data_IF_347679560444
#
_entry.id   IF_347679560444
#
_cell.length_a   1.000
_cell.length_b   1.000
_cell.length_c   1.000
_cell.angle_alpha   90.00
_cell.angle_beta   90.00
_cell.angle_gamma   90.00
#
_symmetry.space_group_name_H-M   'P 1'
#
loop_
_entity.id
_entity.type
_entity.pdbx_description
1 polymer ?
#
# COMPACT_ATOMS: atom_id res chain seq x y z
N UNK A 1 -14.00 13.08 -12.57
CA UNK A 1 -13.63 13.92 -11.38
C UNK A 1 -15.13 14.17 -10.90
N UNK A 2 -14.71 14.29 -9.23
CA UNK A 2 -15.81 14.42 -8.55
C UNK A 2 -16.59 13.34 -8.36
N UNK A 3 -16.50 12.48 -8.50
CA UNK A 3 -17.83 11.54 -8.34
C UNK A 3 -17.08 11.16 -6.73
N UNK A 4 -18.34 10.41 -6.32
CA UNK A 4 -18.47 10.24 -4.71
C UNK A 4 -17.28 9.25 -4.29
N UNK A 5 -16.90 9.24 -2.60
CA UNK A 5 -16.01 8.34 -2.49
C UNK A 5 -16.44 7.36 -2.51
N UNK A 6 -15.73 5.82 -2.53
CA UNK A 6 -16.51 4.94 -1.87
C UNK A 6 -15.73 4.36 -0.78
N UNK A 7 -16.84 4.98 0.15
CA UNK A 7 -16.64 5.12 1.47
C UNK A 7 -17.64 4.53 2.43
N UNK A 8 -17.41 3.23 3.37
CA UNK A 8 -19.08 2.93 4.03
C UNK A 8 -18.30 2.50 5.52
N UNK A 9 -19.39 3.01 6.08
CA UNK A 9 -19.01 1.90 7.31
C UNK A 9 -20.07 0.98 7.60
N UNK A 10 -20.11 -0.06 9.00
CA UNK A 10 -20.54 -0.72 9.19
C UNK A 10 -21.32 -0.16 10.73
N UNK A 11 -22.33 -0.35 11.28
CA UNK A 11 -22.87 0.08 12.55
C UNK A 11 -22.11 -0.96 13.69
N UNK A 12 -21.35 -2.00 13.26
CA UNK A 12 -20.59 -2.74 14.37
C UNK A 12 -19.28 -2.84 13.56
N UNK A 13 -18.57 -3.39 14.48
CA UNK A 13 -16.97 -3.50 14.03
C UNK A 13 -16.59 -4.37 12.80
N UNK A 14 -16.34 -4.27 11.58
CA UNK A 14 -16.56 -5.09 10.12
C UNK A 14 -15.73 -6.14 10.59
N UNK A 15 -15.45 -7.26 9.69
CA UNK A 15 -14.65 -8.13 10.00
C UNK A 15 -13.39 -7.93 8.69
N UNK A 16 -13.56 -6.67 7.93
CA UNK A 16 -12.63 -6.37 7.56
C UNK A 16 -11.69 -5.80 8.51
N UNK A 17 -12.43 -4.51 9.53
CA UNK A 17 -11.65 -4.00 10.88
C UNK A 17 -10.76 -4.91 11.54
N UNK A 18 -11.52 -6.27 11.92
CA UNK A 18 -10.85 -7.38 12.66
C UNK A 18 -9.50 -7.93 11.96
N UNK A 19 -9.73 -8.36 10.71
CA UNK A 19 -8.46 -8.82 10.04
C UNK A 19 -7.51 -7.86 9.86
N UNK A 20 -7.52 -6.67 9.78
CA UNK A 20 -6.33 -5.54 9.71
C UNK A 20 -5.89 -5.55 11.44
N UNK A 21 -6.74 -5.75 12.32
CA UNK A 21 -6.51 -5.29 13.96
C UNK A 21 -5.09 -6.79 14.36
N UNK A 22 -6.34 -7.76 13.87
CA UNK A 22 -5.62 -9.31 14.59
C UNK A 22 -4.33 -10.06 13.84
N UNK A 23 -4.41 -9.27 12.55
CA UNK A 23 -3.36 -9.68 11.21
C UNK A 23 -3.92 -11.13 10.14
N UNK A 24 -4.78 -11.50 10.48
CA UNK A 24 -5.61 -12.36 9.68
C UNK A 24 -6.66 -13.15 10.25
N UNK A 25 -6.38 -13.43 11.78
CA UNK A 25 -7.47 -13.51 12.12
C UNK A 25 -8.81 -13.28 12.73
N UNK A 26 -10.07 -14.18 12.17
CA UNK A 26 -11.26 -13.67 11.63
C UNK A 26 -12.30 -14.55 13.01
N UNK A 27 -12.97 -13.79 14.13
CA UNK A 27 -13.56 -14.55 15.19
C UNK A 27 -14.78 -15.12 14.86
N UNK A 28 -15.88 -14.21 13.61
CA UNK A 28 -16.99 -14.78 13.81
C UNK A 28 -17.21 -14.33 12.24
N UNK A 29 -18.37 -14.82 11.73
CA UNK A 29 -18.84 -14.28 10.25
C UNK A 29 -20.15 -13.95 10.70
N UNK A 30 -20.38 -12.32 10.65
CA UNK A 30 -21.66 -12.18 10.60
C UNK A 30 -22.53 -11.33 9.53
N UNK A 31 -23.51 -11.22 9.56
CA UNK A 31 -24.03 -10.32 8.49
C UNK A 31 -23.58 -9.07 8.60
N UNK A 32 -23.44 -8.41 7.47
CA UNK A 32 -22.69 -7.44 7.46
C UNK A 32 -23.63 -6.43 6.48
N UNK A 33 -23.75 -5.12 6.61
CA UNK A 33 -24.51 -3.84 6.22
C UNK A 33 -23.76 -2.86 5.96
N UNK A 34 -23.54 -2.58 4.60
CA UNK A 34 -22.33 -1.34 4.10
C UNK A 34 -23.50 -0.01 4.22
N UNK A 35 -23.26 1.30 4.70
CA UNK A 35 -23.83 2.38 5.11
C UNK A 35 -22.86 2.97 4.22
N UNK A 36 -23.87 3.54 3.39
CA UNK A 36 -22.75 4.56 2.49
C UNK A 36 -22.49 5.74 3.40
N UNK A 37 -20.97 6.32 3.37
CA UNK A 37 -20.66 8.03 3.80
C UNK A 37 -21.24 8.76 2.79
N UNK A 38 -21.59 9.67 2.95
CA UNK A 38 -21.68 10.60 1.68
C UNK A 38 -20.99 11.53 1.70
N UNK A 39 -20.30 12.02 0.20
CA UNK A 39 -19.05 12.69 -0.02
C UNK A 39 -19.58 14.46 -0.10
N UNK A 40 -19.23 15.26 0.77
CA UNK A 40 -19.54 16.65 0.73
C UNK A 40 -18.89 17.50 0.34
N UNK A 41 -17.74 16.93 0.33
CA UNK A 41 -15.96 17.79 -0.25
C UNK A 41 -16.31 17.94 -1.50
N UNK A 42 -15.19 18.31 -2.09
CA UNK A 42 -14.90 18.42 -3.86
C UNK A 42 -13.69 18.09 -4.02
N UNK A 43 -13.01 18.23 -5.19
CA UNK A 43 -11.83 18.19 -5.88
C UNK A 43 -10.73 19.62 -6.14
N UNK A 44 -9.90 20.05 -5.80
CA UNK A 44 -9.26 20.85 -5.97
C UNK A 44 -7.72 20.36 -7.11
N UNK A 45 -7.74 20.70 -8.22
CA UNK A 45 -6.56 20.79 -9.17
C UNK A 45 -5.85 22.30 -8.90
N UNK A 46 -4.60 21.68 -8.86
CA UNK A 46 -3.27 22.89 -9.13
C UNK A 46 -3.82 23.47 -10.43
N UNK A 47 -2.73 24.19 -10.94
CA UNK A 47 -2.14 24.49 -12.09
C UNK A 47 -1.24 23.74 -12.85
N UNK A 48 -1.10 23.55 -14.01
CA UNK A 48 -0.65 22.90 -15.05
C UNK A 48 -0.61 21.02 -14.70
N UNK A 49 -1.84 21.04 -14.03
CA UNK A 49 -2.51 19.53 -14.04
C UNK A 49 -3.31 18.91 -15.00
N UNK A 50 -2.62 17.72 -15.25
CA UNK A 50 -2.97 16.90 -16.68
C UNK A 50 -3.50 15.57 -16.32
N UNK A 51 -4.84 15.17 -16.70
CA UNK A 51 -5.60 14.45 -16.34
C UNK A 51 -6.01 13.34 -17.50
N UNK A 52 -5.11 12.32 -17.65
CA UNK A 52 -5.33 10.89 -18.66
C UNK A 52 -6.66 10.63 -18.52
N UNK A 53 -7.21 10.12 -19.67
CA UNK A 53 -8.50 9.34 -20.40
C UNK A 53 -8.81 8.25 -19.43
N UNK A 54 -10.09 8.19 -18.64
CA UNK A 54 -10.77 7.42 -18.11
C UNK A 54 -9.57 7.54 -16.25
N UNK A 55 -9.12 8.70 -15.90
CA UNK A 55 -8.71 8.09 -14.74
C UNK A 55 -9.88 8.62 -13.76
N UNK A 56 -10.00 8.65 -12.55
CA UNK A 56 -11.00 8.70 -11.77
C UNK A 56 -10.36 9.27 -10.68
N UNK A 57 -10.71 10.39 -9.83
CA UNK A 57 -10.47 11.34 -8.87
C UNK A 57 -11.93 11.89 -8.58
N UNK A 58 -11.73 10.60 -7.04
CA UNK A 58 -13.03 11.02 -5.88
C UNK A 58 -13.00 12.22 -5.02
N UNK A 59 -14.18 13.17 -5.28
CA UNK A 59 -14.26 13.97 -4.26
C UNK A 59 -14.06 13.56 -2.90
N UNK A 60 -13.98 14.24 -1.99
CA UNK A 60 -13.41 13.83 -0.23
C UNK A 60 -14.75 14.34 0.34
N UNK A 61 -14.66 13.64 1.73
CA UNK A 61 -15.74 13.21 2.24
C UNK A 61 -16.17 14.37 3.11
N UNK A 62 -15.18 15.37 3.44
CA UNK A 62 -15.61 17.11 3.76
C UNK A 62 -14.56 17.82 3.29
N UNK A 63 -13.81 17.66 3.28
CA UNK A 63 -12.31 18.39 2.59
C UNK A 63 -12.08 17.86 1.53
N UNK A 64 -11.55 18.69 0.21
CA UNK A 64 -11.05 18.50 -1.07
C UNK A 64 -10.19 17.62 -1.31
N UNK A 65 -10.53 16.58 -2.09
CA UNK A 65 -9.60 15.50 -2.75
C UNK A 65 -8.56 16.61 -3.56
N UNK A 66 -7.13 16.92 -3.62
CA UNK A 66 -6.43 17.64 -4.33
C UNK A 66 -5.13 16.90 -4.78
N UNK A 67 -5.23 17.83 -6.09
CA UNK A 67 -3.68 17.09 -6.95
C UNK A 67 -2.81 18.67 -6.74
N UNK A 68 -1.88 18.51 -6.63
CA UNK A 68 -0.94 19.52 -6.29
C UNK A 68 -0.71 20.02 -7.85
N UNK A 69 0.33 21.18 -8.12
CA UNK A 69 0.38 21.78 -9.27
C UNK A 69 1.64 20.83 -10.06
N UNK A 70 1.16 21.30 -11.80
CA UNK A 70 2.68 20.42 -12.61
C UNK A 70 2.33 18.81 -12.38
N UNK A 71 1.39 18.48 -11.47
CA UNK A 71 1.17 17.22 -11.78
C UNK A 71 0.55 16.39 -12.96
N UNK A 72 1.13 15.46 -13.05
CA UNK A 72 0.45 14.62 -14.20
C UNK A 72 0.45 13.16 -14.00
N UNK A 73 -1.38 13.12 -14.19
CA UNK A 73 -1.73 11.46 -14.00
C UNK A 73 -2.44 10.92 -14.93
N UNK A 74 -1.66 9.92 -15.61
CA UNK A 74 -2.18 8.91 -16.33
C UNK A 74 -3.69 8.08 -16.60
N UNK A 75 -3.49 7.55 -17.81
CA UNK A 75 -5.45 7.12 -18.35
C UNK A 75 -5.18 5.88 -17.02
N UNK A 76 -6.24 5.77 -16.52
CA UNK A 76 -7.12 4.53 -15.77
C UNK A 76 -6.63 5.02 -14.29
N UNK A 77 -5.78 5.64 -13.86
CA UNK A 77 -5.30 6.34 -12.32
C UNK A 77 -6.82 6.18 -11.66
N UNK A 78 -6.82 5.67 -10.17
CA UNK A 78 -7.60 6.34 -9.60
C UNK A 78 -6.95 6.20 -8.20
N UNK A 79 -7.57 7.96 -8.14
CA UNK A 79 -7.30 8.83 -6.56
C UNK A 79 -8.46 8.45 -5.64
N UNK A 80 -8.11 8.16 -4.64
CA UNK A 80 -9.25 7.98 -3.83
C UNK A 80 -9.62 9.10 -3.13
N UNK A 81 -11.11 9.00 -2.28
CA UNK A 81 -11.65 10.19 -1.62
C UNK A 81 -10.43 10.82 -0.46
N UNK A 82 -10.81 12.07 -0.16
CA UNK A 82 -9.88 13.02 0.75
C UNK A 82 -8.01 12.74 0.80
N UNK A 83 -7.12 11.97 -0.76
CA UNK A 83 -6.19 12.32 -1.08
C UNK A 83 -5.95 13.24 -0.90
N UNK A 84 -4.51 13.46 -0.84
CA UNK A 84 -3.57 14.99 -1.04
C UNK A 84 -2.40 14.24 -1.92
N UNK A 85 -2.21 14.87 -3.31
CA UNK A 85 -1.30 14.81 -4.02
C UNK A 85 -0.62 16.17 -4.21
N UNK A 86 0.81 16.14 -4.18
CA UNK A 86 2.01 17.31 -3.92
C UNK A 86 2.14 17.61 -6.00
N UNK A 87 3.31 18.41 -5.65
CA UNK A 87 3.28 18.92 -6.75
C UNK A 87 4.38 18.57 -7.29
N UNK A 88 4.36 18.24 -8.85
CA UNK A 88 5.16 17.99 -10.27
C UNK A 88 5.48 16.71 -9.49
N UNK A 89 4.13 15.54 -9.27
CA UNK A 89 4.11 14.03 -9.18
C UNK A 89 4.12 13.31 -10.68
N UNK A 90 4.46 12.36 -11.00
CA UNK A 90 4.02 11.68 -12.37
C UNK A 90 3.42 10.41 -11.70
N UNK A 91 2.51 10.40 -12.00
CA UNK A 91 1.36 9.08 -11.47
C UNK A 91 0.94 8.52 -12.77
N UNK A 92 1.74 6.89 -13.10
CA UNK A 92 1.48 6.49 -14.28
C UNK A 92 0.42 5.57 -14.30
N UNK A 93 0.02 4.97 -15.64
CA UNK A 93 -1.52 3.98 -15.87
C UNK A 93 -1.69 3.21 -14.86
N UNK A 94 -2.83 3.01 -14.58
CA UNK A 94 -3.05 2.01 -13.64
C UNK A 94 -2.59 2.02 -11.91
N UNK A 95 -2.25 2.97 -11.81
CA UNK A 95 -1.92 3.68 -10.67
C UNK A 95 -3.11 3.69 -9.56
N UNK A 96 -3.50 3.40 -8.20
CA UNK A 96 -4.45 3.30 -7.23
C UNK A 96 -3.85 3.61 -6.26
N UNK A 97 -4.28 4.69 -5.56
CA UNK A 97 -4.20 5.44 -4.37
C UNK A 97 -5.79 5.38 -3.29
N UNK A 98 -5.06 4.66 -2.40
CA UNK A 98 -7.05 4.65 -1.82
C UNK A 98 -6.70 5.84 -0.57
N UNK A 99 -8.06 5.61 -0.57
CA UNK A 99 -8.96 7.15 0.21
C UNK A 99 -7.79 7.38 1.62
N UNK A 100 -7.51 8.59 1.63
CA UNK A 100 -7.07 9.53 3.16
C UNK A 100 -5.53 9.73 2.93
N UNK A 101 -4.93 8.83 1.48
CA UNK A 101 -3.50 8.59 1.65
C UNK A 101 -2.56 10.59 1.46
N UNK A 102 -1.74 10.57 1.73
CA UNK A 102 -0.72 11.64 1.34
C UNK A 102 0.65 11.60 0.55
N UNK A 103 0.46 12.05 -0.59
CA UNK A 103 1.70 12.36 -1.36
C UNK A 103 2.38 12.99 -1.45
N UNK A 104 3.97 12.96 -1.01
CA UNK A 104 4.75 14.43 -1.18
C UNK A 104 4.81 15.23 -2.85
N UNK A 105 5.77 16.05 -2.62
CA UNK A 105 5.98 16.97 -4.33
C UNK A 105 7.14 15.50 -4.69
N UNK A 106 7.39 16.01 -5.95
CA UNK A 106 8.19 14.97 -6.98
C UNK A 106 8.48 13.43 -7.01
N UNK A 107 6.78 13.15 -6.23
CA UNK A 107 6.61 11.60 -6.93
C UNK A 107 6.54 11.30 -7.90
N UNK A 108 7.26 9.89 -7.68
CA UNK A 108 6.97 9.28 -9.49
C UNK A 108 6.38 7.69 -8.72
N UNK A 109 5.01 7.38 -9.35
CA UNK A 109 4.60 6.20 -9.05
C UNK A 109 4.45 5.69 -10.51
N UNK A 110 5.18 4.72 -10.70
CA UNK A 110 5.41 3.97 -11.69
C UNK A 110 4.21 3.04 -12.26
N UNK A 111 3.76 2.67 -13.26
CA UNK A 111 2.45 1.80 -13.65
C UNK A 111 2.24 0.60 -12.56
N UNK A 112 0.66 0.63 -12.64
CA UNK A 112 0.05 -0.06 -11.43
C UNK A 112 0.59 -0.38 -9.70
N UNK A 113 0.65 0.43 -9.59
CA UNK A 113 1.38 1.20 -8.21
C UNK A 113 0.40 0.98 -7.30
N UNK A 114 0.11 0.35 -6.30
CA UNK A 114 -1.34 0.69 -5.14
C UNK A 114 -0.43 1.67 -3.80
N UNK A 115 -1.48 2.77 -3.51
CA UNK A 115 -0.67 2.85 -1.99
C UNK A 115 -1.90 2.73 -1.45
N UNK A 116 -1.68 1.94 -0.14
CA UNK A 116 -2.50 2.03 0.61
C UNK A 116 -3.15 3.44 1.51
N UNK A 117 -4.39 3.07 2.49
CA UNK A 117 -5.22 3.98 2.57
C UNK A 117 -4.51 4.71 3.81
N UNK A 118 -4.50 5.74 4.21
CA UNK A 118 -3.97 6.56 5.47
C UNK A 118 -2.65 6.53 5.65
N UNK A 119 -1.99 6.05 4.56
CA UNK A 119 -0.52 6.30 5.36
C UNK A 119 0.28 7.65 4.51
N UNK A 120 1.31 7.77 4.48
CA UNK A 120 1.89 8.99 3.46
C UNK A 120 3.38 8.34 2.71
N UNK A 121 3.42 8.96 1.51
CA UNK A 121 4.46 9.04 0.44
C UNK A 121 5.29 10.39 0.91
N UNK A 122 6.35 10.01 0.96
CA UNK A 122 7.54 11.12 1.26
C UNK A 122 7.88 12.07 -0.08
N UNK A 123 8.42 13.10 -0.20
CA UNK A 123 8.94 13.84 -1.49
C UNK A 123 10.04 13.39 -1.60
N UNK A 124 9.89 12.73 -3.34
CA UNK A 124 11.16 12.62 -4.06
C UNK A 124 11.19 10.85 -3.91
N UNK A 125 9.74 10.44 -3.65
CA UNK A 125 10.08 8.57 -3.69
C UNK A 125 9.78 8.23 -5.22
N UNK A 126 10.53 7.51 -5.73
CA UNK A 126 9.95 6.69 -6.74
C UNK A 126 10.12 4.93 -6.66
N UNK A 127 8.33 5.01 -6.77
CA UNK A 127 8.04 3.45 -6.97
C UNK A 127 8.46 3.04 -8.35
N UNK A 128 9.24 1.74 -8.47
CA UNK A 128 8.79 1.00 -9.71
C UNK A 128 7.01 0.08 -10.37
N UNK A 129 7.07 0.05 -11.35
CA UNK A 129 6.25 -0.65 -11.71
C UNK A 129 5.54 -1.59 -10.96
N UNK A 130 4.28 -2.09 -10.74
CA UNK A 130 3.76 -3.01 -10.04
C UNK A 130 3.69 -3.32 -8.41
N UNK A 131 4.57 -2.07 -7.83
CA UNK A 131 4.91 -1.95 -6.71
C UNK A 131 3.47 -1.93 -5.03
N UNK A 132 3.58 -2.68 -4.43
CA UNK A 132 2.16 -2.14 -3.34
C UNK A 132 3.21 -1.20 -2.30
N UNK A 133 2.35 0.34 -1.97
CA UNK A 133 2.72 0.67 -0.77
C UNK A 133 2.16 0.28 0.23
N UNK A 134 1.91 0.02 1.56
CA UNK A 134 1.47 -0.39 2.81
C UNK A 134 1.60 0.05 3.77
N UNK A 135 2.89 0.46 3.71
CA UNK A 135 2.98 1.73 4.62
C UNK A 135 3.91 2.39 4.41
N UNK A 136 4.22 3.73 5.52
CA UNK A 136 4.81 4.97 5.10
C UNK A 136 6.04 4.70 4.31
N UNK A 137 6.36 5.91 3.51
CA UNK A 137 7.47 5.51 2.68
C UNK A 137 7.64 7.09 2.72
N UNK A 138 9.08 6.83 3.87
CA UNK A 138 10.01 8.36 3.64
C UNK A 138 10.70 8.97 2.83
N UNK A 139 10.51 10.07 2.83
CA UNK A 139 11.11 10.97 1.56
C UNK A 139 12.77 10.53 0.64
N UNK A 140 13.04 10.53 -0.34
CA UNK A 140 13.87 10.25 -1.19
C UNK A 140 14.00 8.59 -1.44
N UNK A 141 13.38 7.58 -1.43
CA UNK A 141 13.10 6.18 -0.97
C UNK A 141 12.76 5.75 -2.37
N UNK A 142 13.95 4.80 -3.05
CA UNK A 142 13.46 4.09 -4.36
C UNK A 142 12.71 2.37 -3.80
N UNK A 143 11.78 2.68 -4.40
CA UNK A 143 10.66 1.13 -4.22
C UNK A 143 10.55 0.57 -5.48
N UNK A 144 10.74 -0.83 -5.37
CA UNK A 144 10.35 -1.79 -6.27
C UNK A 144 9.54 -3.19 -5.69
N UNK A 145 8.71 -3.07 -6.35
CA UNK A 145 7.66 -4.85 -5.80
C UNK A 145 8.05 -5.49 -6.44
N UNK A 146 7.81 -6.70 -7.19
CA UNK A 146 7.26 -8.27 -7.43
C UNK A 146 7.68 -8.15 -9.06
N UNK A 147 8.85 -7.99 -10.00
CA UNK A 147 9.50 -8.23 -10.66
C UNK A 147 8.91 -9.40 -11.42
N UNK A 148 8.68 -9.71 -12.86
CA UNK A 148 8.19 -11.02 -13.32
C UNK A 148 9.69 -11.69 -13.00
N UNK A 149 9.21 -13.13 -13.09
CA UNK A 149 10.84 -14.46 -12.71
C UNK A 149 10.09 -15.40 -13.51
N UNK A 150 10.90 -16.46 -14.30
CA UNK A 150 10.44 -17.44 -14.57
C UNK A 150 9.45 -18.22 -13.52
N UNK A 151 8.80 -19.09 -14.22
CA UNK A 151 7.70 -19.13 -13.27
C UNK A 151 8.51 -20.46 -12.15
N UNK A 152 9.08 -21.80 -12.61
CA UNK A 152 9.82 -22.27 -11.89
C UNK A 152 10.45 -21.38 -10.73
N UNK A 153 11.46 -20.57 -11.16
CA UNK A 153 12.03 -19.85 -10.11
C UNK A 153 10.84 -19.13 -8.90
N UNK A 154 9.98 -18.47 -9.64
CA UNK A 154 9.06 -18.24 -8.72
C UNK A 154 8.35 -18.73 -7.75
N UNK A 155 7.57 -20.24 -8.51
CA UNK A 155 7.61 -21.15 -7.68
C UNK A 155 8.52 -22.22 -6.01
N UNK A 156 9.86 -22.38 -6.76
CA UNK A 156 10.64 -22.48 -5.73
C UNK A 156 10.78 -21.36 -4.76
N UNK A 157 11.05 -20.22 -5.20
CA UNK A 157 11.16 -19.22 -3.97
C UNK A 157 10.50 -18.76 -3.29
N UNK A 158 8.71 -18.92 -3.93
CA UNK A 158 7.69 -19.02 -2.34
C UNK A 158 7.16 -20.35 -2.24
N UNK A 159 8.23 -21.43 -2.28
CA UNK A 159 8.24 -22.49 -1.58
C UNK A 159 9.12 -22.71 -0.42
N UNK A 160 10.20 -21.71 -0.83
CA UNK A 160 11.67 -21.75 0.11
C UNK A 160 10.95 -20.64 1.37
N UNK A 161 10.46 -19.81 1.08
CA UNK A 161 9.65 -18.60 1.86
C UNK A 161 8.93 -19.23 2.83
N UNK A 162 7.88 -20.29 2.47
CA UNK A 162 6.80 -21.04 3.28
C UNK A 162 7.99 -21.79 4.32
N UNK A 163 8.93 -22.36 4.30
CA UNK A 163 9.88 -23.67 4.59
C UNK A 163 10.65 -22.38 5.84
N UNK A 164 10.88 -21.12 5.43
CA UNK A 164 11.75 -20.10 6.77
C UNK A 164 11.83 -20.55 8.01
N UNK A 165 10.00 -20.67 8.54
CA UNK A 165 9.85 -20.75 10.39
C UNK A 165 10.29 -22.23 10.36
N UNK A 166 10.69 -22.75 9.49
CA UNK A 166 10.82 -24.65 10.55
C UNK A 166 12.31 -24.64 10.20
N UNK A 167 13.07 -23.73 8.88
CA UNK A 167 14.53 -23.35 9.17
C UNK A 167 14.86 -22.83 10.14
N UNK A 168 14.64 -21.55 10.39
CA UNK A 168 14.87 -20.46 11.74
C UNK A 168 15.12 -21.89 12.95
N UNK A 169 14.05 -22.54 12.82
CA UNK A 169 13.93 -23.44 14.18
C UNK A 169 15.03 -24.83 14.04
N UNK A 170 15.45 -24.94 13.41
CA UNK A 170 15.94 -26.03 13.32
C UNK A 170 17.83 -25.15 13.45
N UNK A 171 18.23 -23.83 12.76
CA UNK A 171 19.21 -23.04 13.25
C UNK A 171 19.39 -22.75 14.68
N UNK A 172 18.13 -22.84 15.54
CA UNK A 172 17.89 -22.46 17.23
C UNK A 172 18.77 -23.36 17.78
N UNK A 173 17.99 -24.63 17.01
CA UNK A 173 18.21 -25.46 18.01
C UNK A 173 20.27 -26.18 17.54
N UNK A 174 19.83 -26.25 16.43
CA UNK A 174 21.44 -26.23 15.95
C UNK A 174 22.75 -25.44 16.96
N UNK A 175 22.17 -24.07 17.07
CA UNK A 175 22.74 -23.40 18.02
C UNK A 175 23.28 -23.62 19.24
N UNK A 176 21.68 -24.14 20.45
CA UNK A 176 21.99 -24.84 21.34
C UNK A 176 22.64 -26.15 21.26
N UNK A 177 22.73 -26.67 20.67
CA UNK A 177 23.41 -28.32 20.62
C UNK A 177 25.30 -27.22 20.91
N UNK A 178 25.50 -26.76 19.56
CA UNK A 178 26.65 -26.15 19.31
C UNK A 178 27.43 -25.54 20.85
N UNK A 179 26.69 -24.64 21.42
CA UNK A 179 27.00 -24.13 22.88
C UNK A 179 26.95 -25.12 23.78
N UNK A 180 26.47 -25.73 23.83
CA UNK A 180 26.49 -27.45 25.11
C UNK A 180 27.58 -28.02 24.52
N UNK A 181 28.16 -28.34 23.09
CA UNK A 181 29.18 -28.87 22.84
C UNK A 181 30.87 -28.45 23.61
N UNK A 182 30.38 -26.95 22.88
CA UNK A 182 31.69 -26.15 23.57
C UNK A 182 32.00 -25.92 25.08
N UNK A 183 30.56 -26.01 25.72
CA UNK A 183 31.08 -25.79 26.99
C UNK A 183 31.31 -27.16 27.60
N UNK A 184 31.24 -28.35 26.98
CA UNK A 184 31.50 -29.31 27.69
C UNK A 184 32.85 -29.47 27.27
N UNK A 185 33.74 -29.20 26.23
CA UNK A 185 34.99 -28.88 25.89
C UNK A 185 35.86 -28.47 26.81
N UNK A 186 35.16 -27.34 27.05
CA UNK A 186 35.49 -26.60 28.00
C UNK A 186 35.76 -26.92 29.49
N UNK A 187 35.75 -27.88 29.99
CA UNK A 187 35.45 -29.02 31.04
C UNK A 187 36.08 -30.35 31.34
N UNK A 188 36.48 -30.77 30.20
CA UNK A 188 38.06 -31.17 29.93
C UNK A 188 39.41 -31.39 29.72
#
# INVERSE_FOLDING_TARGET
>A
IGGDGFSFVTPEKSGVEEIRETLGERQAIREQHWTRIHSLGGVELGDDVEIGANAAIDRGTIRATRIGRGTKVDSLVQVGHNVTVGEDCLLCGLVGIAGSARIGNRVVLGGQVGVSDNIFVGDDVIAGGATKIFTNAPAGRVLLGSPAMKMEAHVEATKNIRRLPRLYAQVAELRETVKKLLEKDDRD
#
